data_IF_359895464949
#
_entry.id   IF_359895464949
#
_cell.length_a   1.000
_cell.length_b   1.000
_cell.length_c   1.000
_cell.angle_alpha   90.00
_cell.angle_beta   90.00
_cell.angle_gamma   90.00
#
_symmetry.space_group_name_H-M   'P 1'
#
loop_
_entity.id
_entity.type
_entity.pdbx_description
1 polymer ?
#
# COMPACT_ATOMS: atom_id res chain seq x y z
N UNK A 1 -22.41 4.94 -0.69
CA UNK A 1 -21.42 4.16 -0.82
C UNK A 1 -19.97 4.20 -0.25
N UNK A 2 -19.64 5.34 0.00
CA UNK A 2 -18.04 5.75 0.73
C UNK A 2 -18.06 5.13 2.17
N UNK A 3 -19.56 4.91 2.90
CA UNK A 3 -18.95 3.57 3.89
C UNK A 3 -18.87 2.42 3.93
N UNK A 4 -18.76 1.91 2.71
CA UNK A 4 -18.64 0.59 2.60
C UNK A 4 -17.60 0.07 1.97
N UNK A 5 -17.11 1.05 1.50
CA UNK A 5 -15.48 1.17 1.03
C UNK A 5 -14.11 1.97 1.34
N UNK A 6 -14.38 2.74 2.36
CA UNK A 6 -13.98 3.67 2.74
C UNK A 6 -12.29 3.20 3.22
N UNK A 7 -12.70 1.91 4.19
CA UNK A 7 -11.28 1.31 5.04
C UNK A 7 -10.40 1.11 3.88
N UNK A 8 -10.68 0.27 3.16
CA UNK A 8 -9.95 -0.50 1.91
C UNK A 8 -8.80 0.34 0.82
N UNK A 9 -10.20 1.59 0.20
CA UNK A 9 -9.55 2.60 -0.45
C UNK A 9 -8.15 3.67 -0.13
N UNK A 10 -8.97 3.96 1.51
CA UNK A 10 -7.63 4.46 2.07
C UNK A 10 -6.61 3.58 2.57
N UNK A 11 -6.80 2.27 2.72
CA UNK A 11 -5.29 1.33 3.21
C UNK A 11 -4.45 1.34 1.65
N UNK A 12 -5.24 1.09 0.30
CA UNK A 12 -4.55 1.19 -0.88
C UNK A 12 -3.80 2.71 -1.35
N UNK A 13 -4.41 3.95 -0.57
CA UNK A 13 -3.62 4.91 -0.93
C UNK A 13 -2.27 5.23 -0.15
N UNK A 14 -2.53 4.96 1.17
CA UNK A 14 -1.54 4.39 2.63
C UNK A 14 -0.44 3.71 1.84
N UNK A 15 -1.04 2.39 1.05
CA UNK A 15 0.33 1.75 0.56
C UNK A 15 1.03 2.03 -0.59
N UNK A 16 0.43 2.85 -1.00
CA UNK A 16 1.19 3.73 -2.06
C UNK A 16 1.79 5.15 -1.77
N UNK A 17 1.69 5.75 -1.10
CA UNK A 17 2.20 6.92 -0.36
C UNK A 17 3.70 6.67 0.29
N UNK A 18 3.61 5.61 1.02
CA UNK A 18 4.21 4.95 2.69
C UNK A 18 5.64 4.70 1.39
N UNK A 19 5.64 3.82 0.43
CA UNK A 19 7.16 3.57 -0.55
C UNK A 19 7.53 5.18 -1.27
N UNK A 20 6.97 5.73 -1.07
CA UNK A 20 7.20 6.85 -2.23
C UNK A 20 7.55 7.94 -1.17
N UNK A 21 7.41 8.23 0.47
CA UNK A 21 7.76 8.66 1.40
C UNK A 21 9.33 7.79 1.70
N UNK A 22 9.51 6.64 2.24
CA UNK A 22 10.04 5.91 2.36
C UNK A 22 11.41 6.34 1.29
N UNK A 23 11.39 6.19 0.54
CA UNK A 23 12.44 6.02 -0.51
C UNK A 23 13.08 7.48 -1.02
N UNK A 24 12.06 8.25 -0.82
CA UNK A 24 12.82 10.00 -1.14
C UNK A 24 14.04 10.04 0.07
N UNK A 25 14.23 9.68 0.57
CA UNK A 25 15.25 9.64 1.87
C UNK A 25 16.34 8.64 1.50
N UNK A 26 17.42 9.16 0.68
CA UNK A 26 18.23 7.95 0.26
C UNK A 26 19.54 9.17 0.70
N UNK A 27 20.44 8.64 1.66
CA UNK A 27 22.16 9.67 1.89
C UNK A 27 22.93 8.47 1.59
N UNK A 28 24.14 8.96 1.29
CA UNK A 28 25.83 8.26 1.87
C UNK A 28 26.65 9.01 2.89
N UNK A 29 26.60 8.21 3.59
CA UNK A 29 27.49 8.42 5.01
C UNK A 29 28.79 8.95 5.10
N UNK A 30 30.06 9.77 5.43
CA UNK A 30 31.56 9.70 5.24
C UNK A 30 32.12 8.68 4.78
N UNK A 31 31.89 7.28 5.28
CA UNK A 31 32.59 6.43 4.56
C UNK A 31 32.05 5.53 3.56
N UNK A 32 31.25 6.52 2.90
CA UNK A 32 30.68 5.73 1.43
C UNK A 32 29.54 4.74 1.82
N UNK A 33 28.93 4.31 2.65
CA UNK A 33 28.28 3.68 2.99
C UNK A 33 26.69 4.03 2.80
N UNK A 34 25.88 3.56 1.90
CA UNK A 34 24.48 4.07 1.47
C UNK A 34 23.89 3.25 2.39
N UNK A 35 22.77 4.59 2.60
CA UNK A 35 21.65 4.45 3.75
C UNK A 35 20.27 4.45 3.19
N UNK A 36 18.92 3.52 3.11
CA UNK A 36 18.09 3.52 2.21
C UNK A 36 16.98 2.99 3.36
N UNK A 37 17.05 4.11 4.51
CA UNK A 37 15.87 3.84 5.62
C UNK A 37 14.15 3.95 4.49
N UNK A 38 14.20 4.27 3.29
CA UNK A 38 12.87 3.73 3.00
C UNK A 38 12.86 2.34 2.30
N UNK A 39 13.93 1.57 2.48
CA UNK A 39 13.75 0.11 1.69
C UNK A 39 12.63 -0.65 2.40
N UNK A 40 12.58 -0.76 3.47
CA UNK A 40 11.32 -1.66 4.15
C UNK A 40 10.25 -0.84 4.14
N UNK A 41 9.95 0.34 3.72
CA UNK A 41 8.23 0.89 3.65
C UNK A 41 8.17 0.20 1.77
N UNK A 42 8.74 0.40 1.34
CA UNK A 42 8.48 -0.08 -0.09
C UNK A 42 7.96 -1.70 -0.15
N UNK A 43 8.65 -2.78 0.91
CA UNK A 43 8.18 -4.27 0.98
C UNK A 43 6.65 -3.84 1.81
N UNK A 44 6.14 -2.89 2.74
CA UNK A 44 4.89 -3.02 3.60
C UNK A 44 4.24 -2.48 2.81
N UNK A 45 4.12 -1.41 1.95
CA UNK A 45 3.71 -0.87 0.71
C UNK A 45 3.12 -2.26 -0.36
N UNK A 46 4.08 -2.94 -0.69
CA UNK A 46 3.32 -3.28 -1.50
C UNK A 46 2.55 -5.01 -0.85
N UNK A 47 2.80 -5.04 0.10
CA UNK A 47 2.29 -5.93 1.04
C UNK A 47 0.81 -5.34 1.65
N UNK A 48 0.47 -4.07 1.63
CA UNK A 48 -0.52 -3.22 2.04
C UNK A 48 -1.61 -3.35 0.60
N UNK A 49 -0.73 -3.16 -0.74
CA UNK A 49 -1.65 -3.08 -1.56
C UNK A 49 -2.23 -4.18 -2.26
N UNK A 50 -1.36 -5.42 -1.83
CA UNK A 50 -2.00 -6.94 -2.31
C UNK A 50 -3.04 -7.05 -1.45
N UNK A 51 -3.47 -6.68 0.04
CA UNK A 51 -3.87 -7.19 0.48
C UNK A 51 -5.52 -6.40 0.89
N UNK A 52 -5.27 -5.24 0.11
CA UNK A 52 -6.45 -4.21 -0.16
C UNK A 52 -6.87 -4.50 -1.57
N UNK A 53 -6.03 -4.86 -2.45
CA UNK A 53 -6.50 -5.51 -3.53
C UNK A 53 -7.51 -6.79 -3.72
N UNK A 54 -7.36 -7.96 -2.82
CA UNK A 54 -7.71 -9.08 -2.74
C UNK A 54 -8.73 -8.85 -1.81
N UNK A 55 -9.23 -7.76 -1.39
CA UNK A 55 -10.07 -7.89 -0.18
C UNK A 55 -11.28 -6.66 -0.80
N UNK A 56 -10.78 -6.14 -2.36
CA UNK A 56 -11.53 -5.35 -3.00
C UNK A 56 -12.07 -6.44 -4.38
N UNK A 57 -11.28 -7.26 -4.60
CA UNK A 57 -11.65 -8.13 -5.66
C UNK A 57 -13.25 -9.62 -4.83
N UNK A 58 -12.83 -9.52 -3.86
CA UNK A 58 -13.68 -10.42 -2.87
C UNK A 58 -14.73 -9.81 -2.55
N UNK A 59 -14.91 -8.63 -2.79
CA UNK A 59 -15.97 -7.85 -2.16
C UNK A 59 -16.87 -7.38 -3.31
N UNK A 60 -16.23 -7.33 -4.66
CA UNK A 60 -17.11 -7.13 -5.86
C UNK A 60 -17.37 -8.19 -5.88
N UNK A 61 -17.15 -9.10 -6.27
CA UNK A 61 -17.72 -10.74 -5.95
C UNK A 61 -18.93 -10.80 -5.52
N UNK A 62 -18.77 -10.89 -4.18
CA UNK A 62 -19.39 -10.83 -3.15
C UNK A 62 -20.88 -9.88 -3.36
N UNK A 63 -21.35 -8.58 -4.04
CA UNK A 63 -21.79 -7.98 -4.56
C UNK A 63 -22.63 -8.07 -5.51
N UNK A 64 -21.43 -8.58 -6.57
CA UNK A 64 -22.59 -9.59 -8.08
C UNK A 64 -22.75 -10.58 -8.02
N UNK A 65 -22.87 -11.32 -6.23
CA UNK A 65 -23.75 -12.96 -6.36
C UNK A 65 -24.80 -12.34 -5.54
N UNK A 66 -25.12 -11.02 -4.70
CA UNK A 66 -26.08 -10.41 -4.18
C UNK A 66 -27.26 -10.04 -5.55
N UNK A 67 -26.72 -9.62 -6.01
CA UNK A 67 -27.64 -9.08 -7.26
C UNK A 67 -28.10 -9.72 -8.55
N UNK A 68 -27.69 -10.80 -8.48
CA UNK A 68 -28.20 -12.19 -9.68
C UNK A 68 -28.87 -12.99 -8.95
#
# INVERSE_FOLDING_TARGET
MWKKYGSPTVCLLISLIIPFLGTSFVYVDKNGIVYEPGFYSVIIGEIGFLVSSIWFIARYWRNKKISS
#
